data_IF_057018989891
#
_entry.id   IF_057018989891
#
_cell.length_a   1.000
_cell.length_b   1.000
_cell.length_c   1.000
_cell.angle_alpha   90.00
_cell.angle_beta   90.00
_cell.angle_gamma   90.00
#
_symmetry.space_group_name_H-M   'P 1'
#
loop_
_entity.id
_entity.type
_entity.pdbx_description
1 polymer ?
#
# COMPACT_ATOMS: atom_id res chain seq x y z
N UNK A 1 23.80 -9.20 13.23
CA UNK A 1 25.20 -10.46 13.02
C UNK A 1 24.37 -11.41 11.85
N UNK A 2 25.91 -11.87 10.94
CA UNK A 2 24.66 -13.18 9.80
C UNK A 2 25.71 -14.53 10.26
N UNK A 3 24.78 -15.55 10.42
CA UNK A 3 25.18 -16.71 10.55
C UNK A 3 24.61 -17.94 10.05
N UNK A 4 26.16 -18.30 9.43
CA UNK A 4 25.45 -19.15 8.19
C UNK A 4 25.35 -20.76 8.55
N UNK A 5 25.97 -20.93 10.32
CA UNK A 5 25.60 -22.34 10.56
C UNK A 5 24.36 -22.20 11.75
N UNK A 6 24.13 -23.19 11.87
CA UNK A 6 23.42 -22.80 13.61
C UNK A 6 23.96 -23.05 14.42
N UNK A 7 23.68 -21.92 15.25
CA UNK A 7 24.62 -21.46 16.87
C UNK A 7 23.69 -21.77 18.27
N UNK A 8 24.02 -22.07 19.10
CA UNK A 8 23.68 -22.11 20.52
C UNK A 8 23.82 -20.78 20.55
N UNK A 9 22.77 -20.35 21.82
CA UNK A 9 22.11 -18.94 22.15
C UNK A 9 23.43 -18.58 22.74
N UNK A 10 24.37 -18.98 23.49
CA UNK A 10 25.59 -18.57 24.46
C UNK A 10 26.76 -18.10 23.36
N UNK A 11 26.68 -18.56 22.45
CA UNK A 11 27.79 -18.49 21.53
C UNK A 11 27.36 -17.76 19.87
N UNK A 12 26.19 -17.30 19.97
CA UNK A 12 25.93 -15.73 19.14
C UNK A 12 26.23 -14.86 19.65
N UNK A 13 27.12 -14.50 19.52
CA UNK A 13 28.66 -13.30 20.12
C UNK A 13 28.34 -12.24 19.12
N UNK A 14 28.68 -12.55 17.75
CA UNK A 14 29.11 -11.98 16.64
C UNK A 14 28.28 -10.42 16.73
N UNK A 15 29.28 -9.91 16.29
CA UNK A 15 29.02 -7.99 16.06
C UNK A 15 27.99 -7.98 15.04
N UNK A 16 26.74 -6.59 15.08
CA UNK A 16 26.28 -6.52 14.17
C UNK A 16 26.95 -6.34 12.26
N UNK A 17 26.63 -7.40 11.32
CA UNK A 17 26.81 -7.16 10.26
C UNK A 17 26.99 -6.14 9.05
N UNK A 18 28.29 -5.63 8.24
CA UNK A 18 27.00 -4.32 7.71
C UNK A 18 26.19 -4.88 6.41
N UNK A 19 25.38 -4.11 6.36
CA UNK A 19 24.26 -3.88 5.63
C UNK A 19 25.01 -4.50 4.19
N UNK A 20 26.01 -4.53 3.37
CA UNK A 20 26.63 -5.20 2.08
C UNK A 20 26.57 -6.81 2.83
N UNK A 21 27.66 -7.27 4.01
CA UNK A 21 27.32 -8.32 4.37
C UNK A 21 26.23 -9.21 4.36
N UNK A 22 24.99 -8.49 4.66
CA UNK A 22 23.56 -9.08 4.83
C UNK A 22 23.20 -9.38 3.16
N UNK A 23 23.41 -8.23 2.37
CA UNK A 23 23.09 -8.21 1.10
C UNK A 23 23.86 -9.38 0.03
N UNK A 24 25.25 -9.59 0.51
CA UNK A 24 25.55 -10.40 -0.28
C UNK A 24 25.18 -12.14 0.08
N UNK A 25 24.90 -12.21 1.61
CA UNK A 25 24.41 -13.31 1.66
C UNK A 25 23.13 -13.68 1.32
N UNK A 26 22.35 -12.69 0.95
CA UNK A 26 21.05 -12.74 0.34
C UNK A 26 20.86 -12.86 -0.76
N UNK A 27 21.79 -12.27 -1.96
CA UNK A 27 22.54 -12.92 -3.17
C UNK A 27 22.69 -14.05 -3.31
N UNK A 28 23.49 -14.30 -2.75
CA UNK A 28 23.98 -15.94 -2.88
C UNK A 28 23.22 -17.27 -2.41
N UNK A 29 22.08 -16.88 -1.68
CA UNK A 29 21.65 -18.10 -1.19
C UNK A 29 20.29 -17.65 -2.37
N UNK A 30 20.45 -16.75 -3.19
CA UNK A 30 19.16 -17.03 -4.11
C UNK A 30 19.90 -17.67 -5.58
N UNK A 31 21.08 -16.93 -5.71
CA UNK A 31 21.62 -17.59 -6.78
C UNK A 31 21.44 -19.01 -6.79
N UNK A 32 21.87 -19.34 -5.72
CA UNK A 32 22.05 -20.76 -5.17
C UNK A 32 20.43 -21.46 -5.63
N UNK A 33 19.31 -21.16 -5.01
CA UNK A 33 17.94 -21.18 -5.60
C UNK A 33 17.98 -21.35 -6.92
N UNK A 34 18.39 -20.47 -7.61
CA UNK A 34 18.02 -19.92 -9.01
C UNK A 34 19.15 -21.20 -9.94
N UNK A 35 20.36 -21.45 -9.68
CA UNK A 35 21.40 -22.27 -10.23
C UNK A 35 20.68 -24.09 -10.14
N UNK A 36 20.43 -24.02 -8.83
CA UNK A 36 19.94 -25.51 -8.75
C UNK A 36 18.26 -25.55 -8.96
N UNK A 37 17.72 -26.61 -10.12
CA UNK A 37 16.96 -26.99 -10.59
C UNK A 37 15.74 -27.29 -9.68
N UNK A 38 16.04 -27.26 -8.32
CA UNK A 38 14.94 -27.52 -7.42
C UNK A 38 13.69 -26.76 -7.14
N UNK A 39 13.38 -25.74 -8.26
CA UNK A 39 12.57 -24.52 -8.00
C UNK A 39 11.65 -24.89 -9.54
N UNK A 40 10.30 -25.11 -9.25
CA UNK A 40 9.71 -24.52 -10.71
C UNK A 40 9.53 -23.12 -11.25
N UNK A 41 9.53 -23.09 -12.68
CA UNK A 41 9.63 -21.49 -12.63
C UNK A 41 8.39 -21.36 -12.23
N UNK A 42 7.09 -21.62 -12.39
CA UNK A 42 5.94 -20.79 -11.57
C UNK A 42 5.62 -21.75 -11.07
N UNK A 43 4.58 -21.50 -9.73
CA UNK A 43 3.67 -22.49 -9.10
C UNK A 43 1.64 -21.96 -9.38
N UNK A 44 1.52 -21.24 -10.57
CA UNK A 44 0.27 -20.77 -11.14
C UNK A 44 -0.56 -22.02 -11.03
N UNK A 45 0.21 -23.09 -11.26
CA UNK A 45 -0.95 -24.34 -11.83
C UNK A 45 -1.09 -25.39 -10.37
N UNK A 46 0.26 -25.32 -10.21
CA UNK A 46 0.78 -26.45 -9.03
C UNK A 46 1.55 -25.81 -8.10
N UNK A 47 1.32 -26.47 -6.78
CA UNK A 47 2.32 -25.99 -5.47
C UNK A 47 2.20 -24.82 -5.00
N UNK A 48 0.71 -24.12 -5.79
CA UNK A 48 0.61 -22.87 -5.56
C UNK A 48 0.90 -22.44 -3.58
N UNK A 49 1.43 -21.48 -3.03
CA UNK A 49 2.02 -21.03 -1.75
C UNK A 49 3.20 -21.58 -1.42
N UNK A 50 3.84 -22.18 -2.58
CA UNK A 50 5.43 -22.54 -1.90
C UNK A 50 6.72 -21.61 -2.98
N UNK A 51 7.42 -21.35 -2.70
CA UNK A 51 8.56 -20.59 -3.61
C UNK A 51 8.83 -21.18 -5.15
N UNK A 52 8.71 -20.20 -5.68
CA UNK A 52 9.27 -20.37 -7.10
C UNK A 52 10.73 -19.95 -7.44
N UNK A 53 11.28 -20.93 -8.89
CA UNK A 53 12.00 -19.78 -9.54
C UNK A 53 12.01 -18.30 -9.96
N UNK A 54 10.90 -17.82 -10.51
CA UNK A 54 10.23 -16.14 -10.30
C UNK A 54 10.55 -15.50 -9.30
N UNK A 55 9.70 -16.33 -8.38
CA UNK A 55 9.98 -15.51 -6.69
C UNK A 55 11.63 -15.73 -6.52
N UNK A 56 12.40 -16.20 -6.92
CA UNK A 56 13.97 -16.42 -6.65
C UNK A 56 14.16 -15.04 -7.68
N UNK A 57 13.67 -15.01 -8.76
CA UNK A 57 14.56 -13.71 -9.06
C UNK A 57 13.38 -12.58 -9.02
N UNK A 58 12.18 -12.56 -8.74
CA UNK A 58 12.03 -11.29 -7.68
C UNK A 58 12.46 -10.46 -7.14
N UNK A 59 13.37 -11.39 -5.80
CA UNK A 59 13.89 -10.64 -4.89
C UNK A 59 15.22 -10.15 -4.91
N UNK A 60 15.70 -10.97 -5.56
CA UNK A 60 16.95 -10.10 -6.08
C UNK A 60 17.14 -9.15 -7.01
N UNK A 61 15.96 -9.13 -7.65
CA UNK A 61 15.75 -7.93 -8.42
C UNK A 61 15.27 -6.19 -7.47
N UNK A 62 14.28 -6.93 -6.58
CA UNK A 62 14.09 -5.98 -5.45
C UNK A 62 15.57 -5.49 -4.89
N UNK A 63 16.64 -6.26 -4.11
CA UNK A 63 17.90 -5.96 -3.71
C UNK A 63 18.64 -5.14 -4.51
N UNK A 64 18.63 -5.66 -5.96
CA UNK A 64 19.36 -4.34 -7.24
C UNK A 64 18.47 -2.63 -7.41
N UNK A 65 17.43 -3.16 -6.60
CA UNK A 65 16.44 -1.60 -7.07
C UNK A 65 16.39 -0.98 -5.66
N UNK A 66 16.88 -1.72 -4.50
CA UNK A 66 17.05 -1.04 -3.76
C UNK A 66 18.56 -0.54 -3.14
N UNK A 67 19.48 -1.29 -3.82
CA UNK A 67 21.00 -0.84 -4.30
C UNK A 67 21.06 0.57 -5.19
N UNK A 68 19.91 0.55 -5.92
CA UNK A 68 20.06 1.56 -7.35
C UNK A 68 20.80 0.95 -8.36
N UNK A 69 20.81 -0.51 -8.74
CA UNK A 69 21.92 -1.09 -9.69
C UNK A 69 20.45 -1.94 -10.51
N UNK A 70 20.19 -0.72 -11.24
CA UNK A 70 18.92 -0.40 -12.23
C UNK A 70 18.72 -1.37 -13.20
N UNK A 71 20.15 -1.28 -13.57
CA UNK A 71 20.41 -2.41 -15.03
C UNK A 71 20.09 -4.35 -14.47
N UNK A 72 20.53 -4.09 -13.47
CA UNK A 72 20.78 -5.74 -12.94
C UNK A 72 19.51 -6.30 -12.25
N UNK A 73 18.84 -5.26 -11.65
CA UNK A 73 17.53 -5.35 -11.79
C UNK A 73 16.59 -5.34 -12.24
N UNK A 74 16.38 -4.70 -13.80
CA UNK A 74 15.88 -5.04 -14.68
C UNK A 74 16.17 -6.67 -15.44
N UNK A 75 17.09 -6.91 -15.29
CA UNK A 75 17.55 -8.39 -16.20
C UNK A 75 17.27 -9.20 -15.13
N UNK A 76 16.77 -9.14 -14.04
CA UNK A 76 16.12 -10.17 -13.04
C UNK A 76 14.75 -10.32 -13.17
N UNK A 77 13.79 -8.59 -12.97
CA UNK A 77 12.26 -8.76 -13.73
C UNK A 77 12.39 -9.39 -14.93
N UNK A 78 13.31 -9.27 -16.24
CA UNK A 78 13.15 -9.79 -17.24
C UNK A 78 12.62 -11.57 -16.91
N UNK A 79 13.71 -12.02 -16.23
CA UNK A 79 13.42 -13.77 -15.50
C UNK A 79 12.22 -14.11 -15.20
N UNK A 80 11.81 -12.69 -14.63
CA UNK A 80 10.48 -13.40 -13.47
C UNK A 80 9.17 -13.88 -15.02
N UNK A 81 9.51 -12.68 -15.78
CA UNK A 81 8.34 -12.74 -17.01
C UNK A 81 8.58 -14.24 -17.70
N UNK A 82 9.92 -14.53 -18.01
CA UNK A 82 10.61 -15.66 -18.81
C UNK A 82 9.90 -16.84 -18.13
N UNK A 83 9.82 -16.97 -16.43
CA UNK A 83 9.38 -17.82 -16.04
C UNK A 83 7.21 -18.15 -15.84
N UNK A 84 7.14 -17.23 -16.73
CA UNK A 84 5.93 -17.08 -16.80
C UNK A 84 4.70 -16.37 -16.07
N UNK A 85 5.29 -15.35 -15.02
CA UNK A 85 4.41 -14.25 -14.67
C UNK A 85 4.22 -13.27 -15.58
N UNK A 86 3.61 -12.32 -15.03
CA UNK A 86 2.64 -11.11 -16.28
C UNK A 86 1.97 -10.41 -15.29
N UNK A 87 1.81 -9.11 -16.12
CA UNK A 87 1.01 -7.86 -15.54
C UNK A 87 -0.59 -8.82 -15.65
N UNK A 88 -1.61 -8.59 -14.34
CA UNK A 88 -2.92 -8.56 -14.37
C UNK A 88 -3.68 -7.48 -15.91
N UNK A 89 -3.96 -8.40 -16.59
CA UNK A 89 -4.95 -7.45 -17.54
C UNK A 89 -6.34 -7.65 -17.22
N UNK A 90 -7.00 -7.50 -16.04
CA UNK A 90 -8.66 -7.32 -15.99
C UNK A 90 -8.70 -5.93 -15.31
N UNK A 91 -9.74 -5.45 -14.49
CA UNK A 91 -9.74 -4.21 -13.41
C UNK A 91 -8.84 -4.42 -12.21
N UNK A 92 -8.46 -3.47 -12.09
CA UNK A 92 -7.49 -3.82 -10.50
C UNK A 92 -8.65 -4.20 -9.40
N UNK A 93 -9.62 -3.72 -9.32
CA UNK A 93 -9.99 -4.06 -8.01
C UNK A 93 -10.29 -5.52 -8.07
N UNK A 94 -10.55 -6.13 -9.42
CA UNK A 94 -10.68 -7.60 -9.44
C UNK A 94 -9.84 -8.37 -8.99
N UNK A 95 -8.19 -7.73 -9.69
CA UNK A 95 -7.12 -8.80 -9.09
C UNK A 95 -7.23 -9.32 -7.40
N UNK A 96 -7.81 -8.32 -6.33
CA UNK A 96 -7.76 -8.75 -4.80
C UNK A 96 -9.07 -9.51 -5.06
N UNK A 97 -9.86 -10.40 -5.72
CA UNK A 97 -10.76 -10.97 -5.50
C UNK A 97 -10.31 -12.47 -5.15
N UNK A 98 -10.88 -13.45 -4.54
CA UNK A 98 -10.50 -14.86 -4.12
C UNK A 98 -10.37 -15.44 -5.09
N UNK A 99 -11.32 -15.27 -6.22
CA UNK A 99 -11.24 -16.11 -7.59
C UNK A 99 -9.95 -16.07 -8.50
N UNK A 100 -9.25 -14.71 -8.19
CA UNK A 100 -7.72 -13.92 -8.97
C UNK A 100 -6.75 -14.54 -8.22
N UNK A 101 -6.82 -15.07 -7.01
CA UNK A 101 -5.56 -14.97 -5.95
C UNK A 101 -4.36 -16.36 -6.88
N UNK A 102 -4.61 -16.94 -7.37
CA UNK A 102 -3.78 -17.86 -8.52
C UNK A 102 -3.23 -17.73 -9.80
N UNK A 103 -3.39 -15.67 -10.04
CA UNK A 103 -3.29 -14.73 -11.28
C UNK A 103 -1.54 -14.71 -11.48
N UNK A 104 -1.11 -14.98 -13.28
CA UNK A 104 0.40 -14.81 -13.59
C UNK A 104 0.62 -13.53 -12.64
N UNK A 105 -0.10 -12.41 -12.11
CA UNK A 105 1.06 -11.40 -11.51
C UNK A 105 1.04 -11.89 -9.92
N UNK A 106 0.59 -12.82 -9.51
CA UNK A 106 0.86 -13.19 -8.31
C UNK A 106 2.17 -14.09 -8.10
N UNK A 107 3.24 -13.83 -7.94
CA UNK A 107 4.40 -14.48 -7.61
C UNK A 107 4.20 -15.32 -6.40
N UNK A 108 4.11 -14.91 -5.23
CA UNK A 108 4.14 -15.32 -4.48
C UNK A 108 3.13 -15.15 -3.30
N UNK A 109 2.51 -15.75 -2.77
CA UNK A 109 1.43 -15.23 -1.65
C UNK A 109 1.24 -16.28 -0.29
N UNK A 110 1.60 -15.65 1.22
CA UNK A 110 1.02 -16.49 2.07
C UNK A 110 -0.62 -17.63 2.15
N UNK A 111 -1.13 -18.65 1.95
CA UNK A 111 -2.25 -18.92 2.03
C UNK A 111 -3.17 -18.94 3.41
N UNK A 112 -4.09 -18.12 3.15
CA UNK A 112 -5.20 -18.44 4.36
C UNK A 112 -6.19 -18.95 3.87
N UNK A 113 -6.86 -19.79 5.01
CA UNK A 113 -8.16 -21.00 4.97
C UNK A 113 -8.78 -21.27 6.32
N UNK A 114 -9.81 -19.89 6.47
CA UNK A 114 -10.30 -20.17 7.50
C UNK A 114 -11.01 -21.79 7.90
N UNK A 115 -11.58 -22.21 6.67
CA UNK A 115 -11.69 -23.63 6.55
C UNK A 115 -11.23 -24.98 7.24
N UNK A 116 -9.99 -24.21 7.31
CA UNK A 116 -8.76 -25.48 8.14
C UNK A 116 -8.37 -24.32 9.57
N UNK A 117 -8.92 -23.55 9.90
CA UNK A 117 -8.40 -22.85 10.97
C UNK A 117 -7.03 -21.74 10.86
N UNK A 118 -6.55 -21.06 9.43
CA UNK A 118 -5.44 -20.20 9.29
C UNK A 118 -6.19 -18.99 8.78
N UNK A 119 -6.55 -18.11 9.32
CA UNK A 119 -7.54 -16.95 8.64
C UNK A 119 -6.69 -15.25 9.18
N UNK A 120 -6.56 -14.69 9.19
CA UNK A 120 -6.10 -13.23 9.50
C UNK A 120 -7.24 -12.44 9.70
N UNK A 121 -6.57 -11.30 10.37
CA UNK A 121 -8.06 -10.33 10.75
C UNK A 121 -7.86 -8.68 10.40
N UNK A 122 -7.09 -9.03 9.00
CA UNK A 122 -6.79 -7.74 7.79
C UNK A 122 -8.22 -7.03 7.62
N UNK A 123 -9.17 -7.89 6.94
CA UNK A 123 -10.23 -7.38 6.53
C UNK A 123 -11.26 -7.02 8.18
N UNK A 124 -11.36 -7.48 9.24
CA UNK A 124 -11.51 -6.88 10.04
C UNK A 124 -11.08 -5.74 10.82
N UNK A 125 -9.63 -5.43 10.72
CA UNK A 125 -8.68 -4.29 11.41
C UNK A 125 -9.00 -2.99 10.61
N UNK A 126 -8.89 -3.42 8.75
CA UNK A 126 -9.17 -2.47 7.88
C UNK A 126 -11.10 -2.37 7.55
N UNK A 127 -11.98 -2.91 7.87
CA UNK A 127 -13.24 -2.94 7.76
C UNK A 127 -13.87 -1.82 8.69
N UNK A 128 -14.78 -1.04 7.71
CA UNK A 128 -16.04 -0.11 8.68
C UNK A 128 -16.77 -0.60 9.81
N UNK A 129 -16.98 -0.26 10.74
CA UNK A 129 -18.10 -0.43 12.02
C UNK A 129 -19.48 -0.98 11.66
N UNK A 130 -19.70 0.21 11.05
CA UNK A 130 -20.93 0.63 10.09
C UNK A 130 -21.47 -0.99 9.07
N UNK A 131 -20.80 -1.35 8.76
CA UNK A 131 -20.77 -2.60 7.10
C UNK A 131 -20.34 -4.08 7.84
N UNK A 132 -19.17 -4.00 7.86
CA UNK A 132 -18.35 -5.12 8.40
C UNK A 132 -18.23 -5.93 10.06
N UNK A 133 -18.87 -4.89 10.41
CA UNK A 133 -17.88 -5.18 12.54
C UNK A 133 -16.82 -4.97 12.18
N UNK A 134 -16.71 -4.31 12.07
CA UNK A 134 -14.66 -3.93 11.40
C UNK A 134 -14.42 -2.83 12.47
N UNK A 135 -13.20 -3.05 12.89
CA UNK A 135 -12.31 -1.95 13.94
C UNK A 135 -12.11 -0.93 13.27
N UNK A 136 -11.83 -0.94 12.46
CA UNK A 136 -11.76 0.38 11.46
C UNK A 136 -10.07 1.10 11.86
N UNK A 137 -9.43 0.10 12.53
CA UNK A 137 -8.05 0.68 13.29
C UNK A 137 -6.64 0.48 11.75
N UNK A 138 -6.52 0.17 11.07
CA UNK A 138 -5.81 0.12 10.10
C UNK A 138 -6.69 1.20 9.00
N UNK A 139 -5.89 2.85 8.63
CA UNK A 139 -6.63 3.14 7.47
C UNK A 139 -5.47 3.87 6.99
N UNK A 140 -6.09 4.67 5.34
CA UNK A 140 -4.72 5.02 4.67
C UNK A 140 -4.48 5.98 4.86
N UNK A 141 -2.95 6.48 5.34
CA UNK A 141 -2.17 8.25 5.68
C UNK A 141 -2.85 8.99 4.29
N UNK A 142 -3.14 10.10 4.53
CA UNK A 142 -3.09 11.25 3.99
C UNK A 142 -2.10 11.34 3.02
N UNK A 143 -1.00 11.19 3.44
CA UNK A 143 0.09 10.91 2.33
C UNK A 143 0.23 10.29 1.48
N UNK A 144 -0.30 8.85 1.77
CA UNK A 144 -0.72 7.80 0.94
C UNK A 144 -1.88 8.02 -0.50
N UNK A 145 -2.95 9.08 0.25
CA UNK A 145 -4.07 9.34 -0.64
C UNK A 145 -3.38 10.21 -1.74
N UNK A 146 -2.79 11.23 -1.25
CA UNK A 146 -2.35 12.14 -2.02
C UNK A 146 -1.00 12.17 -2.68
N UNK A 147 -0.24 10.98 -2.43
CA UNK A 147 0.83 10.20 -3.29
C UNK A 147 0.30 10.08 -5.00
N UNK A 148 -0.95 9.58 -4.48
CA UNK A 148 -2.11 9.36 -6.47
C UNK A 148 -1.39 10.53 -7.24
N UNK A 149 -1.73 10.25 -8.49
CA UNK A 149 -1.48 10.80 -9.39
C UNK A 149 -2.90 11.59 -9.86
N UNK A 150 -2.54 12.89 -10.69
CA UNK A 150 -3.96 13.45 -11.40
C UNK A 150 -3.79 11.87 -12.87
N UNK A 151 -5.41 12.12 -13.14
CA UNK A 151 -5.34 11.11 -14.25
C UNK A 151 -4.78 11.29 -15.57
N UNK A 152 -3.59 12.61 -15.58
CA UNK A 152 -3.18 12.42 -16.87
C UNK A 152 -1.61 12.06 -15.82
N UNK A 153 -1.56 11.80 -15.08
CA UNK A 153 0.32 11.13 -14.52
C UNK A 153 1.06 12.66 -14.11
N UNK A 154 0.21 13.58 -13.92
CA UNK A 154 0.76 15.02 -12.72
C UNK A 154 0.32 14.88 -11.55
N UNK A 155 1.69 15.24 -10.69
CA UNK A 155 1.39 15.55 -9.49
C UNK A 155 -0.04 15.97 -8.76
N UNK A 156 -0.53 15.39 -8.16
CA UNK A 156 -1.73 16.08 -7.24
C UNK A 156 -0.94 16.89 -6.64
N UNK A 157 -1.65 18.52 -6.16
CA UNK A 157 -1.38 19.77 -5.43
C UNK A 157 -2.70 20.29 -4.84
N UNK A 158 -2.86 20.19 -3.49
CA UNK A 158 -3.97 21.03 -3.27
C UNK A 158 -4.60 21.65 -3.42
N UNK A 159 -3.76 23.03 -4.10
CA UNK A 159 -3.85 24.39 -4.82
C UNK A 159 -4.37 24.21 -5.77
N UNK A 160 -4.30 23.09 -6.59
CA UNK A 160 -5.18 22.85 -8.11
C UNK A 160 -6.38 22.68 -7.91
N UNK A 161 -7.15 22.01 -6.91
CA UNK A 161 -8.94 21.96 -6.69
C UNK A 161 -9.26 23.10 -6.62
N UNK A 162 -10.14 23.60 -7.56
CA UNK A 162 -10.80 24.82 -7.25
C UNK A 162 -11.85 25.04 -6.54
N UNK A 163 -11.20 26.49 -5.58
CA UNK A 163 -11.76 27.00 -4.15
C UNK A 163 -10.93 26.52 -3.61
N UNK A 164 -9.35 25.90 -3.59
CA UNK A 164 -8.69 25.67 -2.45
C UNK A 164 -7.33 26.16 -3.11
N UNK A 165 -7.37 27.16 -4.02
CA UNK A 165 -5.66 27.89 -4.21
C UNK A 165 -5.02 28.29 -3.73
N UNK A 166 -5.53 28.62 -1.96
CA UNK A 166 -4.77 29.31 -0.87
C UNK A 166 -4.08 27.89 -0.50
N UNK A 167 -4.38 26.81 -0.59
CA UNK A 167 -4.58 25.75 0.81
C UNK A 167 -2.79 25.28 1.34
N UNK A 168 -1.82 25.95 0.50
CA UNK A 168 -0.69 25.66 1.45
C UNK A 168 -0.64 27.04 2.13
N UNK A 169 -1.18 27.90 1.99
CA UNK A 169 -1.15 29.13 3.00
C UNK A 169 -2.07 28.74 4.14
N UNK A 170 -2.78 27.87 4.81
CA UNK A 170 -3.92 27.67 5.32
C UNK A 170 -2.80 26.74 6.38
N UNK A 171 -3.51 27.36 7.52
CA UNK A 171 -3.06 26.66 8.79
C UNK A 171 -3.95 25.04 8.73
N UNK A 172 -3.51 24.08 9.94
CA UNK A 172 -3.87 22.84 9.67
C UNK A 172 -5.55 23.33 10.63
N UNK A 173 -5.74 23.65 11.02
CA UNK A 173 -7.28 24.07 11.84
C UNK A 173 -7.88 24.68 10.55
N UNK A 174 -7.65 25.92 9.62
CA UNK A 174 -8.08 26.16 8.86
C UNK A 174 -8.28 25.06 7.75
N UNK A 175 -7.36 23.88 7.08
CA UNK A 175 -7.93 22.99 6.45
C UNK A 175 -8.73 21.89 6.86
N UNK A 176 -9.11 21.48 8.72
CA UNK A 176 -9.49 20.75 8.97
C UNK A 176 -11.50 21.08 9.21
N UNK A 177 -11.16 22.37 8.97
CA UNK A 177 -13.13 22.78 8.34
C UNK A 177 -13.40 22.66 6.99
N UNK A 178 -12.66 22.32 6.10
CA UNK A 178 -12.83 21.66 4.47
C UNK A 178 -13.86 20.19 4.50
N UNK A 179 -13.18 19.13 5.95
CA UNK A 179 -13.39 18.28 5.66
C UNK A 179 -14.37 17.71 6.90
N UNK A 180 -15.19 18.74 7.27
CA UNK A 180 -16.88 19.02 7.88
C UNK A 180 -17.55 18.41 6.72
N UNK A 181 -18.41 17.74 7.23
CA UNK A 181 -20.28 17.54 6.47
C UNK A 181 -20.79 18.60 6.38
N UNK A 182 -21.14 18.70 5.43
CA UNK A 182 -22.49 19.58 5.24
C UNK A 182 -23.44 19.33 6.69
N UNK A 183 -24.62 21.01 6.68
CA UNK A 183 -25.22 20.70 7.48
C UNK A 183 -25.40 21.12 9.02
N UNK A 184 -23.62 21.21 9.89
CA UNK A 184 -23.33 21.68 10.89
C UNK A 184 -24.61 22.74 11.35
N UNK A 185 -24.93 23.44 10.82
CA UNK A 185 -25.69 24.45 11.77
C UNK A 185 -26.62 23.99 12.53
N UNK A 186 -27.47 23.26 12.43
CA UNK A 186 -28.90 22.11 12.39
C UNK A 186 -28.09 21.55 13.55
N UNK A 187 -26.59 21.08 13.72
CA UNK A 187 -26.13 20.02 14.60
C UNK A 187 -25.51 20.81 15.63
N UNK A 188 -26.21 21.20 16.79
CA UNK A 188 -25.01 21.89 17.60
C UNK A 188 -24.47 21.27 18.25
N UNK A 189 -24.27 19.74 18.56
CA UNK A 189 -23.20 19.33 19.27
C UNK A 189 -22.19 19.14 18.58
N UNK A 190 -21.70 18.49 17.43
CA UNK A 190 -21.11 18.21 16.43
C UNK A 190 -20.00 19.91 16.08
N UNK A 191 -21.33 20.60 15.66
CA UNK A 191 -20.55 22.23 15.62
C UNK A 191 -20.16 22.56 16.92
N UNK A 192 -20.23 22.83 17.64
CA UNK A 192 -19.74 22.79 18.86
C UNK A 192 -18.03 22.13 19.45
N UNK A 193 -18.16 20.75 18.84
CA UNK A 193 -17.02 19.83 18.82
C UNK A 193 -15.66 20.47 18.16
N UNK A 194 -16.23 20.84 16.38
CA UNK A 194 -15.36 21.40 15.80
C UNK A 194 -15.39 22.83 16.14
N UNK A 195 -15.56 23.74 16.43
CA UNK A 195 -15.41 24.54 16.53
C UNK A 195 -14.75 25.02 18.10
N UNK A 196 -14.49 24.26 19.26
CA UNK A 196 -13.65 23.53 20.16
C UNK A 196 -12.61 23.35 19.91
N UNK A 197 -12.22 22.78 18.53
CA UNK A 197 -11.08 22.46 17.76
C UNK A 197 -10.22 23.44 17.16
N UNK A 198 -11.19 24.28 16.14
CA UNK A 198 -10.47 25.08 14.92
C UNK A 198 -10.83 26.38 15.68
N UNK A 199 -11.57 26.47 16.25
CA UNK A 199 -12.27 28.11 16.84
C UNK A 199 -13.06 28.26 16.04
N UNK A 200 -14.05 29.75 17.07
CA UNK A 200 -15.25 30.02 16.22
C UNK A 200 -14.81 30.93 14.82
N UNK A 201 -14.20 32.16 15.10
CA UNK A 201 -13.65 32.75 13.88
C UNK A 201 -13.07 31.77 13.00
N UNK A 202 -12.24 30.67 13.28
CA UNK A 202 -11.66 29.79 11.72
C UNK A 202 -13.20 29.48 10.95
N UNK A 203 -14.04 28.92 12.09
CA UNK A 203 -14.91 27.89 11.40
C UNK A 203 -16.23 29.16 10.89
N UNK A 204 -16.54 30.25 11.53
CA UNK A 204 -17.04 31.07 10.17
C UNK A 204 -16.98 31.71 9.02
N UNK A 205 -15.09 31.30 9.00
CA UNK A 205 -14.82 31.94 8.00
C UNK A 205 -14.84 31.17 6.55
N UNK A 206 -14.49 29.83 6.98
CA UNK A 206 -14.23 28.81 6.14
C UNK A 206 -15.33 27.20 5.96
N UNK A 207 -16.25 27.70 7.22
CA UNK A 207 -17.27 26.17 6.74
C UNK A 207 -18.73 27.04 5.94
N UNK A 208 -19.13 25.89 4.92
CA UNK A 208 -20.04 25.86 4.16
C UNK A 208 -20.70 24.95 4.74
N UNK A 209 -22.15 25.53 5.49
CA UNK A 209 -23.23 24.95 5.58
C UNK A 209 -24.05 23.83 4.96
N UNK A 210 -23.94 24.25 3.31
CA UNK A 210 -24.09 23.47 2.23
C UNK A 210 -22.79 23.62 1.29
N UNK A 211 -22.63 22.84 0.48
CA UNK A 211 -21.20 22.47 -0.22
C UNK A 211 -20.05 22.37 0.11
N UNK A 212 -20.22 22.26 1.46
CA UNK A 212 -18.94 22.02 2.07
C UNK A 212 -18.34 20.32 1.72
N UNK A 213 -19.12 19.37 1.38
CA UNK A 213 -18.24 18.12 0.97
C UNK A 213 -18.10 18.09 -0.49
N UNK A 214 -18.84 19.22 -1.01
CA UNK A 214 -18.76 19.16 -2.72
C UNK A 214 -17.82 19.38 -3.39
N UNK A 215 -17.19 20.48 -2.14
CA UNK A 215 -15.70 21.30 -2.66
C UNK A 215 -14.64 20.52 -2.59
N UNK A 216 -14.73 19.38 -1.40
CA UNK A 216 -13.75 18.81 -1.12
C UNK A 216 -13.14 17.47 -1.63
N UNK A 217 -14.38 16.79 -2.37
CA UNK A 217 -14.87 15.72 -3.09
C UNK A 217 -14.04 15.91 -4.45
N UNK A 218 -14.43 16.99 -5.14
CA UNK A 218 -13.21 17.88 -6.33
C UNK A 218 -11.97 17.30 -6.37
N UNK A 219 -11.21 17.48 -5.26
CA UNK A 219 -10.10 16.83 -4.78
C UNK A 219 -9.95 15.14 -5.19
N UNK A 220 -10.87 14.43 -5.37
CA UNK A 220 -10.41 12.97 -5.53
C UNK A 220 -11.16 12.60 -6.68
N UNK A 221 -11.80 13.69 -7.68
CA UNK A 221 -11.94 13.52 -9.10
C UNK A 221 -10.95 13.84 -10.26
N UNK A 222 -10.82 12.81 -11.01
CA UNK A 222 -9.67 13.00 -12.08
C UNK A 222 -8.31 12.48 -11.91
N UNK A 223 -8.08 11.40 -10.51
CA UNK A 223 -7.18 10.97 -10.10
C UNK A 223 -6.87 9.69 -10.82
N UNK A 224 -5.64 9.18 -10.78
CA UNK A 224 -5.57 7.99 -10.52
C UNK A 224 -6.44 6.95 -10.32
N UNK A 225 -7.32 6.06 -11.45
CA UNK A 225 -8.63 5.06 -10.72
C UNK A 225 -8.05 4.25 -10.09
N UNK A 226 -7.19 3.91 -9.86
CA UNK A 226 -6.36 3.30 -8.80
C UNK A 226 -7.04 3.52 -7.41
N UNK A 227 -6.87 4.84 -7.62
CA UNK A 227 -7.49 5.35 -5.92
C UNK A 227 -8.87 5.26 -5.69
N UNK A 228 -9.84 5.19 -6.26
CA UNK A 228 -11.21 5.20 -6.42
C UNK A 228 -11.12 3.39 -5.86
N UNK A 229 -10.74 2.76 -6.10
CA UNK A 229 -10.26 1.32 -5.91
C UNK A 229 -9.71 0.76 -4.79
N UNK A 230 -8.85 1.55 -4.13
CA UNK A 230 -7.80 1.23 -3.35
C UNK A 230 -8.56 1.87 -1.61
N UNK A 231 -9.04 2.97 -1.82
CA UNK A 231 -9.12 4.26 -0.61
C UNK A 231 -11.04 4.63 -0.84
N UNK A 232 -11.59 3.80 -0.03
CA UNK A 232 -13.13 4.46 -0.36
C UNK A 232 -13.60 4.61 0.83
#
# INVERSE_FOLDING_TARGET
>A
PVYLEPVDNQDATKLESTAEQVWDVVLDDLTYCIDNEYLANNTLTANYGRPSKGAAYALPGMVYMWKEMYNEAADDFEQVELCGYGLWDGEYIDFFKPENERHKEMIFSLQYDESIGYSDNIQQMTGSRDTYDGWTEIKPSADFVDYYTNIDGSKFEWSDVPGLEDWDLLTPKQREVFFCRDGLFNEATMRNAVIGRVGQSVFDTYYLNEGNEARIKQAYENRDPRLQQTVV
#
